data_IF_132783360381
#
_entry.id   IF_132783360381
#
_cell.length_a   1.000
_cell.length_b   1.000
_cell.length_c   1.000
_cell.angle_alpha   90.00
_cell.angle_beta   90.00
_cell.angle_gamma   90.00
#
_symmetry.space_group_name_H-M   'P 1'
#
loop_
_entity.id
_entity.type
_entity.pdbx_description
1 polymer ?
#
# COMPACT_ATOMS: atom_id res chain seq x y z
N UNK A 1 -14.63 -14.88 -5.42
CA UNK A 1 -15.04 -14.17 -3.96
C UNK A 1 -13.90 -14.04 -3.66
N UNK A 2 -12.88 -15.32 -3.62
CA UNK A 2 -11.35 -16.17 -3.37
C UNK A 2 -10.23 -14.99 -4.18
N UNK A 3 -10.52 -14.73 -5.24
CA UNK A 3 -9.55 -13.86 -5.95
C UNK A 3 -10.07 -12.00 -5.79
N UNK A 4 -11.16 -11.99 -5.14
CA UNK A 4 -10.96 -10.44 -4.80
C UNK A 4 -10.61 -9.94 -3.41
N UNK A 5 -11.03 -11.01 -2.89
CA UNK A 5 -10.06 -10.84 -1.34
C UNK A 5 -8.46 -10.50 -1.41
N UNK A 6 -8.10 -11.81 -1.64
CA UNK A 6 -6.34 -11.65 -2.57
C UNK A 6 -6.23 -10.25 -2.96
N UNK A 7 -6.67 -9.78 -4.07
CA UNK A 7 -6.62 -8.47 -4.77
C UNK A 7 -6.97 -7.31 -3.63
N UNK A 8 -7.81 -7.32 -2.96
CA UNK A 8 -7.97 -6.56 -1.77
C UNK A 8 -7.31 -6.07 -0.53
N UNK A 9 -6.44 -7.75 -0.01
CA UNK A 9 -5.11 -7.53 1.06
C UNK A 9 -4.36 -7.29 0.33
N UNK A 10 -3.64 -7.75 -0.75
CA UNK A 10 -2.49 -7.09 -1.84
C UNK A 10 -2.64 -5.61 -2.14
N UNK A 11 -4.10 -4.89 -2.37
CA UNK A 11 -3.99 -3.41 -2.30
C UNK A 11 -3.64 -2.90 -0.87
N UNK A 12 -4.22 -3.60 -0.05
CA UNK A 12 -3.95 -2.85 1.38
C UNK A 12 -2.87 -3.14 1.95
N UNK A 13 -1.79 -4.04 1.28
CA UNK A 13 -0.48 -4.14 1.90
C UNK A 13 0.05 -3.07 1.19
N UNK A 14 -0.16 -2.96 -0.12
CA UNK A 14 0.95 -1.50 -0.56
C UNK A 14 0.60 -0.73 -0.56
N UNK A 15 -0.43 -0.08 0.56
CA UNK A 15 -0.94 1.03 0.52
C UNK A 15 -0.06 1.35 2.29
N UNK A 16 -0.54 0.08 2.67
CA UNK A 16 -0.70 0.64 4.19
C UNK A 16 1.16 0.32 4.65
N UNK A 17 1.78 -0.70 4.05
CA UNK A 17 3.10 -1.00 3.99
C UNK A 17 4.49 0.01 3.91
N UNK A 18 4.01 1.19 3.39
CA UNK A 18 4.85 2.38 3.34
C UNK A 18 4.89 3.17 4.56
N UNK A 19 3.84 3.01 5.06
CA UNK A 19 3.55 4.07 6.12
C UNK A 19 4.98 3.75 7.29
N UNK A 20 4.99 2.34 7.41
CA UNK A 20 5.86 2.04 8.15
C UNK A 20 7.28 2.84 8.51
N UNK A 21 7.80 3.56 7.27
CA UNK A 21 8.79 4.60 6.88
C UNK A 21 8.81 5.24 8.28
N UNK A 22 7.66 5.78 8.50
CA UNK A 22 7.26 7.03 9.74
C UNK A 22 7.77 6.38 11.02
N UNK A 23 8.32 5.01 11.12
CA UNK A 23 8.85 4.46 12.56
C UNK A 23 10.13 4.39 12.69
N UNK A 24 10.64 4.11 11.34
CA UNK A 24 12.08 4.44 11.37
C UNK A 24 12.44 5.73 11.08
N UNK A 25 12.06 7.00 10.95
CA UNK A 25 12.45 8.14 10.57
C UNK A 25 13.31 8.51 11.50
N UNK A 26 13.55 8.36 12.79
CA UNK A 26 14.65 9.04 13.45
C UNK A 26 15.68 7.41 13.44
N UNK A 27 15.86 6.57 12.68
CA UNK A 27 17.39 5.30 12.83
C UNK A 27 17.10 5.22 11.08
N UNK A 28 18.58 5.30 10.79
CA UNK A 28 19.00 5.13 9.19
C UNK A 28 19.15 3.94 8.90
N UNK A 29 18.36 3.52 7.79
CA UNK A 29 18.59 1.91 7.41
C UNK A 29 19.76 1.38 6.75
N UNK A 30 20.27 0.30 7.51
CA UNK A 30 21.53 -0.46 7.44
C UNK A 30 22.04 -0.49 6.09
N UNK A 31 22.56 -0.20 5.06
CA UNK A 31 22.97 -0.67 3.90
C UNK A 31 21.78 -0.95 2.98
N UNK A 32 21.07 0.49 2.33
CA UNK A 32 20.35 0.07 1.12
C UNK A 32 18.92 -0.47 1.71
N UNK A 33 18.70 -1.06 2.62
CA UNK A 33 17.58 -2.02 2.85
C UNK A 33 16.11 -1.04 2.60
N UNK A 34 15.72 -0.01 2.87
CA UNK A 34 14.87 0.90 2.22
C UNK A 34 14.39 1.32 0.79
N UNK A 35 15.45 0.34 -0.48
CA UNK A 35 15.07 0.22 -1.37
C UNK A 35 14.35 -0.94 -1.69
N UNK A 36 14.79 -2.33 -0.83
CA UNK A 36 14.37 -3.34 -1.07
C UNK A 36 12.40 -3.19 -0.29
N UNK A 37 12.35 -2.44 0.90
CA UNK A 37 11.51 -2.17 1.33
C UNK A 37 10.32 -1.05 0.78
N UNK A 38 10.72 -0.28 -0.45
CA UNK A 38 10.06 0.54 -0.85
C UNK A 38 10.15 -0.19 -2.16
N UNK A 39 10.77 -0.68 -3.27
CA UNK A 39 9.98 -2.26 -4.09
C UNK A 39 9.42 -2.78 -3.99
N UNK A 40 9.06 -3.48 -2.63
CA UNK A 40 7.91 -4.45 -2.30
C UNK A 40 6.86 -4.13 -2.39
N UNK A 41 6.40 -3.18 -1.95
CA UNK A 41 4.67 -2.51 -2.14
C UNK A 41 4.59 -1.94 -3.29
N UNK A 42 5.42 -1.49 -4.11
CA UNK A 42 5.37 -0.84 -5.23
C UNK A 42 5.10 -2.36 -6.38
N UNK A 43 5.86 -3.24 -6.51
CA UNK A 43 5.68 -4.89 -7.42
C UNK A 43 4.40 -5.29 -6.90
N UNK A 44 3.98 -5.43 -5.73
CA UNK A 44 2.71 -6.13 -5.04
C UNK A 44 1.56 -4.93 -5.50
N UNK A 45 1.65 -3.54 -5.50
CA UNK A 45 0.89 -3.18 -6.14
C UNK A 45 0.53 -2.81 -7.64
N UNK A 46 1.65 -3.33 -8.17
CA UNK A 46 1.52 -3.33 -9.47
C UNK A 46 1.20 -4.43 -10.04
N UNK A 47 1.13 -5.46 -9.47
CA UNK A 47 0.45 -6.61 -9.92
C UNK A 47 -1.55 -6.65 -9.44
N UNK A 48 -1.38 -5.73 -8.06
CA UNK A 48 -2.58 -5.33 -7.88
C UNK A 48 -3.75 -4.45 -8.51
N UNK A 49 -2.85 -3.68 -9.43
CA UNK A 49 -3.54 -2.88 -10.35
C UNK A 49 -3.74 -3.63 -11.79
N UNK A 50 -3.22 -4.55 -11.93
CA UNK A 50 -3.12 -5.45 -13.76
C UNK A 50 -4.48 -6.18 -12.72
N UNK A 51 -4.77 -6.98 -12.00
CA UNK A 51 -5.64 -7.40 -11.38
C UNK A 51 -7.19 -7.00 -11.86
N UNK A 52 -7.12 -5.68 -10.94
CA UNK A 52 -8.03 -4.46 -11.19
C UNK A 52 -8.46 -3.99 -12.07
N UNK A 53 -7.68 -4.09 -13.05
CA UNK A 53 -7.97 -3.53 -14.78
C UNK A 53 -8.57 -4.68 -15.08
N UNK A 54 -8.61 -5.93 -15.07
CA UNK A 54 -9.47 -7.50 -15.43
C UNK A 54 -10.40 -7.58 -14.95
N UNK A 55 -10.72 -7.08 -13.96
CA UNK A 55 -12.15 -7.17 -12.93
C UNK A 55 -12.75 -6.04 -13.45
N UNK A 56 -14.36 -6.88 -13.82
CA UNK A 56 -15.77 -5.93 -13.95
C UNK A 56 -15.57 -5.50 -12.98
N UNK A 57 -15.09 -3.85 -12.24
CA UNK A 57 -15.06 -2.83 -11.79
C UNK A 57 -15.58 -1.36 -12.53
N UNK A 58 -16.48 -0.58 -12.04
CA UNK A 58 -16.95 0.93 -12.68
C UNK A 58 -15.04 1.31 -13.13
N UNK A 59 -15.63 2.00 -14.73
CA UNK A 59 -14.02 2.65 -15.24
C UNK A 59 -13.49 3.72 -14.61
N UNK A 60 -14.23 4.17 -13.45
CA UNK A 60 -14.19 5.30 -12.72
C UNK A 60 -13.15 4.92 -11.54
N UNK A 61 -13.01 3.55 -11.21
CA UNK A 61 -12.35 3.01 -9.59
C UNK A 61 -11.12 2.04 -10.66
N UNK A 62 -11.22 1.97 -12.00
CA UNK A 62 -9.76 1.54 -12.87
C UNK A 62 -8.67 2.71 -13.07
N UNK A 63 -9.71 3.90 -13.32
CA UNK A 63 -8.84 5.13 -13.46
C UNK A 63 -8.14 5.46 -12.13
N UNK A 64 -8.82 5.67 -11.18
CA UNK A 64 -8.37 5.95 -9.49
C UNK A 64 -7.30 4.75 -9.27
N UNK A 65 -7.01 3.84 -9.71
CA UNK A 65 -6.19 3.39 -9.28
C UNK A 65 -4.85 3.26 -10.04
N UNK A 66 -5.37 3.27 -11.27
CA UNK A 66 -3.79 4.11 -12.10
C UNK A 66 -3.57 5.12 -11.93
N UNK A 67 -4.35 5.90 -11.14
CA UNK A 67 -3.76 7.32 -10.94
C UNK A 67 -2.96 7.27 -9.24
N UNK A 68 -3.61 6.63 -8.91
CA UNK A 68 -3.12 6.41 -7.20
C UNK A 68 -1.57 5.21 -7.65
N UNK A 69 -1.49 4.58 -8.43
CA UNK A 69 -0.57 3.49 -8.75
C UNK A 69 0.94 4.72 -9.90
N UNK A 70 0.00 5.36 -10.43
CA UNK A 70 1.16 6.36 -11.20
C UNK A 70 1.88 7.30 -9.93
N UNK A 71 0.99 8.35 -8.77
CA UNK A 71 1.65 8.85 -8.39
C UNK A 71 2.20 7.74 -6.54
N UNK A 72 2.22 6.57 -6.82
CA UNK A 72 3.11 5.64 -6.30
C UNK A 72 4.23 5.35 -6.82
N UNK A 73 4.28 5.82 -8.10
CA UNK A 73 5.95 4.87 -8.74
C UNK A 73 6.42 6.57 -8.41
N UNK A 74 6.05 7.85 -8.96
CA UNK A 74 6.55 9.08 -9.16
C UNK A 74 7.45 9.18 -7.36
N UNK A 75 6.51 9.31 -6.04
CA UNK A 75 6.77 9.28 -5.18
C UNK A 75 8.03 8.12 -4.77
N UNK A 76 8.03 7.45 -5.09
CA UNK A 76 8.76 6.35 -4.91
C UNK A 76 10.19 6.20 -5.77
N UNK A 77 10.36 6.48 -6.75
CA UNK A 77 11.70 6.97 -7.65
C UNK A 77 12.44 8.10 -6.85
N UNK A 78 11.29 9.57 -6.37
CA UNK A 78 12.27 10.40 -6.12
C UNK A 78 12.65 9.78 -4.68
N UNK A 79 12.27 9.58 -4.04
CA UNK A 79 12.74 8.60 -2.71
C UNK A 79 14.01 7.80 -3.26
N UNK A 80 14.11 7.18 -3.84
CA UNK A 80 15.11 6.07 -4.62
C UNK A 80 16.28 6.76 -4.70
N UNK A 81 16.46 8.26 -5.59
CA UNK A 81 17.31 8.81 -5.96
C UNK A 81 17.75 9.48 -4.21
N UNK A 82 17.00 10.16 -3.52
CA UNK A 82 17.42 11.02 -2.49
C UNK A 82 18.21 10.11 -1.24
N UNK A 83 18.26 8.90 -1.39
CA UNK A 83 19.37 8.22 -0.16
C UNK A 83 18.76 7.88 1.16
N UNK A 84 17.50 8.57 1.30
CA UNK A 84 16.62 8.39 2.58
C UNK A 84 15.08 8.44 2.09
N UNK A 85 14.10 7.56 2.39
CA UNK A 85 12.91 7.49 2.21
C UNK A 85 12.20 8.47 3.22
N UNK A 86 11.35 9.72 2.30
CA UNK A 86 10.49 10.58 3.21
C UNK A 86 8.97 10.13 3.40
N UNK A 87 9.23 9.80 4.88
CA UNK A 87 7.72 9.51 4.85
C UNK A 87 6.48 9.95 4.80
N UNK A 88 6.66 11.85 4.69
CA UNK A 88 5.84 12.59 4.57
C UNK A 88 5.20 12.52 3.21
N UNK A 89 6.50 12.25 1.58
CA UNK A 89 5.60 11.99 0.69
C UNK A 89 4.83 10.57 0.39
N UNK A 90 5.48 9.46 1.15
CA UNK A 90 5.10 8.55 0.98
C UNK A 90 3.64 8.05 1.76
N UNK A 91 3.22 9.22 2.78
CA UNK A 91 1.65 9.18 2.92
C UNK A 91 0.95 9.31 2.05
N UNK A 92 1.50 10.13 0.77
CA UNK A 92 0.57 10.81 -0.19
C UNK A 92 -0.12 9.79 -0.75
N UNK A 93 0.47 8.49 -1.44
CA UNK A 93 -0.23 7.67 -2.19
C UNK A 93 -0.61 6.53 -1.08
N UNK A 94 -0.49 6.10 0.02
CA UNK A 94 -0.70 6.00 0.96
C UNK A 94 -2.43 6.17 1.09
N UNK A 95 -2.35 7.53 1.59
CA UNK A 95 -3.87 8.35 1.70
C UNK A 95 -4.90 7.70 0.46
N UNK A 96 -4.60 7.80 -0.98
CA UNK A 96 -5.11 7.88 -2.38
C UNK A 96 -5.31 6.45 -2.07
N UNK A 97 -4.31 5.18 -1.79
CA UNK A 97 -4.74 3.80 -2.04
C UNK A 97 -5.66 3.79 -0.81
N UNK A 98 -5.75 4.30 0.18
CA UNK A 98 -6.67 3.96 0.79
C UNK A 98 -8.58 4.82 0.57
N UNK A 99 -8.14 5.41 -0.02
CA UNK A 99 -9.48 5.64 -0.46
C UNK A 99 -9.98 5.00 -1.30
N UNK A 100 -9.24 4.42 -2.35
CA UNK A 100 -8.90 3.32 -3.11
C UNK A 100 -9.71 2.34 -2.79
N UNK A 101 -8.92 1.50 -1.56
CA UNK A 101 -9.80 0.30 -0.37
C UNK A 101 -10.80 0.90 -0.27
N UNK A 102 -11.61 2.02 0.25
CA UNK A 102 -12.93 2.32 1.01
C UNK A 102 -13.75 2.18 -0.39
N UNK A 103 -13.29 2.45 -1.62
CA UNK A 103 -14.17 3.05 -2.67
C UNK A 103 -14.39 1.28 -3.46
N UNK A 104 -13.43 0.70 -2.99
CA UNK A 104 -13.30 -1.18 -4.01
C UNK A 104 -14.58 -1.38 -2.88
N UNK A 105 -14.10 -1.49 -1.50
CA UNK A 105 -15.10 -2.02 -0.68
C UNK A 105 -16.55 -1.75 -1.26
N UNK A 106 -16.70 -0.62 -1.00
CA UNK A 106 -18.19 -0.03 -1.08
C UNK A 106 -19.03 -0.74 -2.49
N UNK A 107 -18.04 -0.34 -3.48
CA UNK A 107 -18.37 -1.70 -4.50
C UNK A 107 -18.67 -3.14 -4.59
N UNK A 108 -17.66 -3.74 -3.72
CA UNK A 108 -18.25 -5.18 -3.55
C UNK A 108 -19.23 -5.62 -2.54
N UNK A 109 -19.04 -4.77 -1.55
CA UNK A 109 -19.28 -5.28 -0.06
C UNK A 109 -21.20 -4.32 0.33
N UNK A 110 -21.08 -3.42 0.02
CA UNK A 110 -21.98 -2.11 -0.09
C UNK A 110 -21.35 -1.40 1.05
N UNK A 111 -21.76 -0.55 1.19
CA UNK A 111 -21.85 0.98 2.18
C UNK A 111 -22.00 0.83 3.37
N UNK A 112 -20.64 0.21 4.05
CA UNK A 112 -20.59 -0.27 5.47
C UNK A 112 -19.26 0.71 5.70
N UNK A 113 -19.26 1.85 6.79
CA UNK A 113 -17.96 2.30 7.15
C UNK A 113 -17.37 1.36 8.46
N UNK A 114 -17.90 0.20 8.99
CA UNK A 114 -17.64 -0.48 10.29
C UNK A 114 -17.00 -1.22 9.64
N UNK A 115 -17.31 -2.17 8.20
CA UNK A 115 -16.50 -3.13 7.82
C UNK A 115 -15.18 -2.23 7.11
N UNK A 116 -15.19 -0.76 6.79
CA UNK A 116 -14.08 -0.59 6.25
C UNK A 116 -12.84 -0.37 6.49
N UNK A 117 -13.35 0.60 8.50
CA UNK A 117 -12.59 0.77 9.11
C UNK A 117 -12.11 -0.97 9.92
N UNK A 118 -12.81 -1.90 9.72
CA UNK A 118 -12.37 -3.05 10.57
C UNK A 118 -10.98 -3.53 9.39
N UNK A 119 -11.71 -3.63 8.47
CA UNK A 119 -10.57 -4.08 6.74
C UNK A 119 -9.05 -2.81 7.14
N UNK A 120 -9.38 -1.84 7.10
CA UNK A 120 -8.25 -1.09 7.06
C UNK A 120 -7.72 -1.33 8.34
N UNK A 121 -7.71 -1.66 9.77
CA UNK A 121 -7.29 -1.83 11.22
C UNK A 121 -6.72 -3.50 10.46
N UNK A 122 -7.63 -4.35 10.20
CA UNK A 122 -6.61 -5.58 9.90
C UNK A 122 -5.45 -5.82 8.96
N UNK A 123 -5.49 -4.72 8.31
CA UNK A 123 -4.28 -4.54 7.00
C UNK A 123 -3.04 -3.92 7.92
N UNK A 124 -3.74 -2.92 8.74
CA UNK A 124 -2.51 -1.86 9.50
C UNK A 124 -2.30 -2.81 10.84
N UNK A 125 -2.44 -3.81 11.28
CA UNK A 125 -2.05 -4.99 11.89
C UNK A 125 -1.35 -6.21 11.38
N UNK A 126 -1.75 -6.10 9.80
CA UNK A 126 -0.78 -7.19 9.52
C UNK A 126 0.40 -7.17 9.15
N UNK A 127 0.30 -5.53 8.38
CA UNK A 127 1.71 -4.70 7.98
C UNK A 127 2.42 -4.64 9.31
N UNK A 128 2.01 -4.18 10.21
CA UNK A 128 2.49 -3.84 11.67
C UNK A 128 3.28 -5.05 12.03
N UNK A 129 2.69 -6.53 12.07
CA UNK A 129 3.09 -7.33 12.55
C UNK A 129 4.59 -8.19 11.58
N UNK A 130 4.37 -7.96 10.22
CA UNK A 130 5.01 -8.17 9.45
C UNK A 130 6.49 -7.14 9.21
N UNK A 131 6.57 -6.16 9.54
CA UNK A 131 7.43 -5.06 10.19
C UNK A 131 8.23 -5.39 11.28
N UNK A 132 7.73 -5.98 12.33
CA UNK A 132 8.31 -6.56 13.81
C UNK A 132 8.91 -7.93 13.47
N UNK A 133 8.57 -8.73 12.68
CA UNK A 133 9.02 -9.80 12.03
C UNK A 133 10.10 -9.62 11.64
N UNK A 134 10.36 -8.51 10.53
CA UNK A 134 11.39 -8.23 9.77
C UNK A 134 12.35 -7.75 10.19
N UNK A 135 12.33 -7.06 11.56
CA UNK A 135 13.29 -6.43 12.49
C UNK A 135 14.14 -7.58 13.47
N UNK A 136 13.25 -8.51 14.07
CA UNK A 136 14.07 -9.84 14.48
C UNK A 136 14.90 -10.15 13.32
N UNK A 137 15.06 -10.00 12.51
CA UNK A 137 15.86 -11.06 11.31
C UNK A 137 17.17 -10.10 11.41
N UNK A 138 17.27 -8.71 11.27
CA UNK A 138 18.48 -7.91 10.92
C UNK A 138 19.16 -7.00 12.35
N UNK A 139 18.66 -7.67 13.73
CA UNK A 139 19.14 -6.72 14.92
C UNK A 139 19.80 -7.25 15.17
#
# INVERSE_FOLDING_TARGET
MTASILVFTALLFSTLYPLRFWFRFKTPFKNDSFKFHLALPNVVGGITLVCLLFMEIPFSLKMLAVFWKAVFLVVSQYCWKKGSPNPFLLTIPSFIGLYLCVRLQAFFIGHDLRLSFAGVLGGFIFCLALFIISQRRHG
#
